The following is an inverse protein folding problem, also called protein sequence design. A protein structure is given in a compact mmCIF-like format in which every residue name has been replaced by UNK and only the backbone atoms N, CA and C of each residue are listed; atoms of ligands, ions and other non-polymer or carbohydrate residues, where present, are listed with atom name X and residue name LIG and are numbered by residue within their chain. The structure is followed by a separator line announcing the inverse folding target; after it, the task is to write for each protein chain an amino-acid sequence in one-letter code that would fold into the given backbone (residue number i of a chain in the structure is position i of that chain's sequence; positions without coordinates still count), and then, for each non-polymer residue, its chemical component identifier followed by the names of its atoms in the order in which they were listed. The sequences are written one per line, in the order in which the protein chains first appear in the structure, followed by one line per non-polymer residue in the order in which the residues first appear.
data_IF_453467458472
#
_entry.id   IF_453467458472
#
_cell.length_a   1.000
_cell.length_b   1.000
_cell.length_c   1.000
_cell.angle_alpha   90.00
_cell.angle_beta   90.00
_cell.angle_gamma   90.00
#
_symmetry.space_group_name_H-M   'P 1'
#
loop_
_entity.id
_entity.type
_entity.pdbx_description
1 polymer ?
#
# COMPACT_ATOMS: atom_id res chain seq x y z
N UNK A 1 41.77 -1.99 -40.62
CA UNK A 1 40.64 -1.96 -40.80
C UNK A 1 40.08 -2.92 -39.48
N UNK A 2 39.55 -1.89 -38.82
CA UNK A 2 38.18 -2.59 -38.09
C UNK A 2 37.33 -1.83 -37.37
N UNK A 3 36.23 -2.10 -37.70
CA UNK A 3 34.71 -1.08 -37.89
C UNK A 3 34.20 -1.18 -36.26
N UNK A 4 35.14 -0.37 -35.29
CA UNK A 4 33.92 -0.08 -34.07
C UNK A 4 32.76 0.39 -34.17
N UNK A 5 30.79 -0.35 -34.02
CA UNK A 5 30.14 0.18 -34.05
C UNK A 5 29.64 0.68 -32.93
N UNK A 6 29.12 2.12 -32.53
CA UNK A 6 29.56 2.66 -32.09
C UNK A 6 27.54 2.31 -31.27
N UNK A 7 27.38 1.88 -30.37
CA UNK A 7 25.87 1.45 -29.93
C UNK A 7 25.08 3.16 -29.77
N UNK A 8 23.48 3.34 -29.43
CA UNK A 8 22.90 4.44 -29.59
C UNK A 8 22.82 4.70 -28.44
N UNK A 9 23.59 6.56 -27.78
CA UNK A 9 23.49 7.17 -27.01
C UNK A 9 21.97 7.46 -26.83
N UNK A 10 21.80 6.87 -25.66
CA UNK A 10 20.51 7.46 -24.45
C UNK A 10 20.51 8.94 -24.35
N UNK A 11 19.43 9.59 -24.93
CA UNK A 11 19.74 10.99 -24.21
C UNK A 11 18.78 11.40 -23.02
N UNK A 12 18.92 10.82 -21.87
CA UNK A 12 17.80 10.91 -20.95
C UNK A 12 18.52 12.61 -20.47
N UNK A 13 17.60 13.27 -20.86
CA UNK A 13 17.56 15.00 -20.48
C UNK A 13 15.92 15.47 -19.83
N UNK A 14 15.45 14.81 -19.31
CA UNK A 14 14.08 15.33 -18.90
C UNK A 14 14.02 14.92 -17.06
N UNK A 15 14.64 15.71 -16.12
CA UNK A 15 14.73 15.58 -15.14
C UNK A 15 16.05 15.77 -14.00
N UNK A 16 15.90 17.25 -13.82
CA UNK A 16 17.16 16.99 -12.98
C UNK A 16 16.69 18.75 -11.86
N UNK A 17 16.39 18.51 -10.67
CA UNK A 17 17.28 19.28 -9.65
C UNK A 17 16.17 19.96 -8.93
N UNK A 18 15.44 19.07 -8.27
CA UNK A 18 14.84 19.44 -7.00
C UNK A 18 15.81 18.89 -5.91
N UNK A 19 16.28 20.40 -5.41
CA UNK A 19 17.14 19.70 -4.12
C UNK A 19 16.71 19.25 -3.24
N UNK A 20 17.14 18.16 -3.13
CA UNK A 20 16.47 17.37 -1.59
C UNK A 20 17.00 17.68 -0.36
N UNK A 21 15.98 18.16 0.74
CA UNK A 21 16.24 18.40 1.78
C UNK A 21 16.11 16.50 2.47
N UNK A 22 17.76 16.08 3.08
CA UNK A 22 17.67 14.69 3.76
C UNK A 22 16.58 15.07 4.74
N UNK A 23 15.53 14.27 4.92
CA UNK A 23 14.47 13.96 5.86
C UNK A 23 15.34 14.09 7.35
N UNK A 24 15.01 14.74 8.45
CA UNK A 24 14.82 14.44 9.89
C UNK A 24 15.40 13.14 10.36
N UNK A 25 16.51 12.83 10.74
CA UNK A 25 17.44 11.94 11.27
C UNK A 25 16.09 11.08 12.45
N UNK A 26 15.53 11.40 12.68
CA UNK A 26 14.43 11.23 14.34
C UNK A 26 13.78 10.22 13.69
N UNK A 27 13.14 9.54 14.78
CA UNK A 27 12.51 8.36 15.29
C UNK A 27 10.92 9.04 15.74
N UNK A 28 10.40 9.72 15.52
CA UNK A 28 9.65 10.94 16.15
C UNK A 28 8.38 10.70 14.96
N UNK A 29 8.58 10.20 13.66
CA UNK A 29 7.72 10.35 13.09
C UNK A 29 6.61 9.34 13.16
N UNK A 30 7.28 8.10 13.64
CA UNK A 30 6.01 6.91 13.81
C UNK A 30 5.28 7.27 15.19
N UNK A 31 5.68 8.76 16.06
CA UNK A 31 4.61 8.51 17.11
C UNK A 31 4.69 9.83 17.46
N UNK A 32 4.34 10.98 16.57
CA UNK A 32 4.02 12.20 16.78
C UNK A 32 2.58 12.09 16.92
N UNK A 33 2.04 12.86 18.04
CA UNK A 33 0.63 13.16 18.83
C UNK A 33 0.35 14.43 18.40
N UNK A 34 0.38 14.66 17.20
CA UNK A 34 0.18 15.70 16.61
C UNK A 34 -1.93 16.17 16.64
N UNK A 35 -1.68 16.99 17.33
CA UNK A 35 -3.46 17.28 18.17
C UNK A 35 -3.86 18.63 16.69
N UNK A 36 -4.87 17.36 16.01
CA UNK A 36 -5.49 17.84 14.80
C UNK A 36 -6.51 18.70 15.39
N UNK A 37 -6.66 20.30 15.37
CA UNK A 37 -7.80 21.37 15.25
C UNK A 37 -8.19 21.43 14.00
N UNK A 38 -9.68 20.53 13.54
CA UNK A 38 -10.41 20.21 12.25
C UNK A 38 -11.80 20.63 12.77
N UNK A 39 -12.29 21.61 11.59
CA UNK A 39 -12.92 22.60 11.87
C UNK A 39 -14.28 21.17 11.53
N UNK A 40 -15.38 21.15 12.71
CA UNK A 40 -16.71 20.30 12.71
C UNK A 40 -17.56 20.52 11.51
N UNK A 41 -17.37 19.35 10.54
CA UNK A 41 -18.39 19.76 9.44
C UNK A 41 -19.59 18.85 10.10
N UNK A 42 -20.82 20.04 10.09
CA UNK A 42 -21.93 19.37 10.52
C UNK A 42 -23.03 18.63 9.81
N UNK A 43 -23.73 17.26 9.90
CA UNK A 43 -24.11 16.57 8.57
C UNK A 43 -25.48 17.20 8.54
N UNK A 44 -26.13 17.60 7.29
CA UNK A 44 -27.76 17.72 7.45
C UNK A 44 -28.27 16.80 7.42
N UNK A 45 -29.66 16.79 8.15
CA UNK A 45 -30.55 15.65 8.43
C UNK A 45 -31.11 15.46 7.42
N UNK A 46 -31.30 14.17 6.77
CA UNK A 46 -31.94 14.15 5.14
C UNK A 46 -33.41 12.99 5.98
N UNK A 47 -34.66 13.79 5.82
CA UNK A 47 -35.98 13.35 5.96
C UNK A 47 -36.36 12.12 4.88
N UNK A 48 -36.63 10.87 5.91
CA UNK A 48 -36.93 9.47 4.72
C UNK A 48 -38.53 9.30 4.82
N UNK A 49 -39.23 9.22 3.90
CA UNK A 49 -40.83 9.25 3.71
C UNK A 49 -40.86 7.24 3.41
N UNK A 50 -41.72 7.10 4.23
CA UNK A 50 -42.14 5.36 3.57
C UNK A 50 -43.28 5.29 2.32
N UNK A 51 -42.55 4.51 1.85
CA UNK A 51 -43.13 3.55 0.86
C UNK A 51 -43.83 2.05 1.08
N UNK A 52 -44.80 1.85 0.79
CA UNK A 52 -45.90 0.45 1.12
C UNK A 52 -45.53 0.02 -0.39
N UNK A 53 -45.16 -1.66 -0.66
CA UNK A 53 -45.47 -2.48 -1.54
C UNK A 53 -45.97 -3.41 -0.78
N UNK A 54 -46.75 -3.68 -1.73
CA UNK A 54 -48.23 -5.05 -1.60
C UNK A 54 -47.37 -6.04 -2.48
N UNK A 55 -47.68 -7.22 -1.91
CA UNK A 55 -48.12 -8.71 -1.75
C UNK A 55 -49.03 -9.10 -2.72
N UNK A 56 -47.97 -9.87 -4.37
CA UNK A 56 -48.56 -10.73 -4.87
C UNK A 56 -48.09 -11.83 -4.69
N UNK A 57 -49.21 -12.96 -4.74
CA UNK A 57 -48.77 -14.14 -4.79
C UNK A 57 -49.02 -14.95 -5.87
N UNK A 58 -47.86 -15.45 -6.96
CA UNK A 58 -47.94 -16.11 -8.25
C UNK A 58 -47.16 -17.56 -7.82
N UNK A 59 -47.66 -18.78 -7.55
CA UNK A 59 -46.92 -20.42 -7.65
C UNK A 59 -46.74 -20.29 -9.37
N UNK A 60 -45.51 -20.65 -9.67
CA UNK A 60 -45.42 -21.47 -10.38
C UNK A 60 -44.38 -22.53 -10.20
N UNK A 61 -45.06 -23.78 -10.60
CA UNK A 61 -44.53 -25.09 -11.01
C UNK A 61 -43.56 -25.68 -12.12
N UNK A 62 -42.23 -25.05 -11.82
CA UNK A 62 -41.66 -25.82 -12.57
C UNK A 62 -41.26 -27.41 -12.20
N UNK A 63 -41.04 -28.02 -13.12
CA UNK A 63 -40.56 -29.64 -13.25
C UNK A 63 -38.98 -29.73 -13.16
N UNK A 64 -38.51 -30.60 -12.09
CA UNK A 64 -37.14 -30.30 -11.40
C UNK A 64 -35.98 -31.14 -12.45
N UNK A 65 -35.96 -31.12 -13.61
CA UNK A 65 -34.51 -32.09 -14.11
C UNK A 65 -33.48 -31.74 -13.72
N UNK A 66 -33.15 -32.58 -12.90
CA UNK A 66 -31.84 -33.00 -12.18
C UNK A 66 -30.71 -33.24 -12.67
N UNK A 67 -29.95 -31.99 -13.21
CA UNK A 67 -28.78 -32.22 -14.35
C UNK A 67 -27.53 -32.30 -12.77
N UNK A 68 -26.77 -33.22 -12.75
CA UNK A 68 -25.71 -33.08 -11.42
C UNK A 68 -24.40 -32.30 -12.34
N UNK A 69 -24.24 -31.11 -12.34
CA UNK A 69 -23.19 -30.55 -12.81
C UNK A 69 -22.45 -30.29 -11.68
N UNK A 70 -21.55 -31.27 -11.65
CA UNK A 70 -20.11 -31.02 -10.72
C UNK A 70 -19.47 -29.53 -10.87
N UNK A 71 -20.54 -28.87 -10.12
CA UNK A 71 -20.12 -27.34 -9.34
C UNK A 71 -18.85 -27.59 -8.72
N UNK A 72 -17.70 -27.59 -9.29
CA UNK A 72 -16.23 -27.14 -8.39
C UNK A 72 -16.54 -25.81 -8.04
N UNK A 73 -16.25 -25.84 -7.20
CA UNK A 73 -16.38 -24.29 -6.32
C UNK A 73 -15.16 -23.21 -7.36
N UNK A 74 -15.95 -22.23 -7.13
CA UNK A 74 -15.60 -20.89 -8.13
C UNK A 74 -14.21 -20.46 -7.37
N UNK A 75 -12.82 -20.90 -7.97
CA UNK A 75 -11.45 -20.74 -7.70
C UNK A 75 -11.34 -19.17 -7.59
N UNK A 76 -11.10 -18.64 -6.62
CA UNK A 76 -10.83 -17.37 -5.79
C UNK A 76 -9.86 -16.69 -6.95
N UNK A 77 -10.31 -15.07 -7.05
CA UNK A 77 -9.38 -14.27 -7.46
C UNK A 77 -8.04 -14.11 -6.66
N UNK A 78 -7.85 -14.66 -5.62
CA UNK A 78 -6.65 -14.48 -5.18
C UNK A 78 -5.97 -16.04 -5.55
N UNK A 79 -6.76 -17.26 -5.33
CA UNK A 79 -6.05 -18.34 -6.20
C UNK A 79 -5.23 -18.00 -7.29
N UNK A 80 -6.15 -17.65 -7.96
CA UNK A 80 -5.31 -17.25 -9.32
C UNK A 80 -4.64 -16.22 -9.16
N UNK A 81 -3.98 -15.27 -8.82
CA UNK A 81 -3.02 -14.46 -8.54
C UNK A 81 -1.95 -15.02 -7.63
N UNK A 82 -2.21 -15.97 -6.93
CA UNK A 82 -1.42 -17.10 -6.31
C UNK A 82 -0.66 -18.35 -7.46
N UNK A 83 -1.52 -18.86 -8.28
CA UNK A 83 -1.08 -19.58 -9.33
C UNK A 83 -0.02 -18.97 -10.57
N UNK A 84 -0.19 -17.44 -10.82
CA UNK A 84 0.46 -16.50 -11.38
C UNK A 84 1.49 -16.10 -10.96
N UNK A 85 1.66 -16.21 -9.57
CA UNK A 85 2.89 -15.32 -9.07
C UNK A 85 2.72 -14.38 -8.40
N UNK A 86 1.73 -13.54 -8.40
CA UNK A 86 1.13 -12.17 -8.67
C UNK A 86 0.52 -12.00 -7.24
N UNK A 87 0.20 -12.85 -6.40
CA UNK A 87 0.16 -13.05 -5.13
C UNK A 87 1.07 -12.42 -4.11
N UNK A 88 0.82 -11.27 -3.47
CA UNK A 88 1.42 -11.21 -2.39
C UNK A 88 0.67 -10.47 -0.69
N UNK A 89 1.61 -10.09 -0.12
CA UNK A 89 0.59 -9.76 1.38
C UNK A 89 0.78 -8.36 1.28
N UNK A 90 -0.47 -7.71 1.52
CA UNK A 90 0.11 -6.03 2.15
C UNK A 90 -0.42 -5.97 3.67
N UNK A 91 0.44 -5.85 4.67
CA UNK A 91 0.29 -5.40 5.76
C UNK A 91 0.11 -3.70 6.40
N UNK A 92 -0.88 -3.70 7.11
CA UNK A 92 -1.21 -2.41 7.19
C UNK A 92 -0.88 -2.19 8.69
N UNK A 93 -0.22 -0.69 8.79
CA UNK A 93 0.37 -1.16 10.58
C UNK A 93 -0.18 0.29 11.11
N UNK A 94 -0.99 -0.06 12.34
CA UNK A 94 -1.91 1.10 13.34
C UNK A 94 -1.60 0.99 14.32
N UNK A 95 -1.50 2.39 15.04
CA UNK A 95 -1.77 2.58 16.22
C UNK A 95 -2.46 1.66 17.56
N UNK A 96 -1.83 0.65 18.29
CA UNK A 96 -2.40 -0.15 19.17
C UNK A 96 -3.24 0.45 20.28
N UNK A 97 -3.84 0.13 21.26
CA UNK A 97 -4.34 0.54 21.86
C UNK A 97 -3.54 0.60 23.51
N UNK A 98 -2.59 0.61 23.22
CA UNK A 98 -1.31 0.49 24.83
C UNK A 98 -1.67 2.05 25.24
N UNK A 99 -2.59 2.18 26.43
CA UNK A 99 -2.62 3.34 27.26
C UNK A 99 -1.69 4.27 27.90
N UNK A 100 -0.66 3.39 27.73
CA UNK A 100 0.53 4.20 28.04
C UNK A 100 1.68 4.03 27.03
N UNK A 101 1.87 4.80 26.34
CA UNK A 101 3.13 4.81 25.08
C UNK A 101 4.49 4.50 26.22
N UNK A 102 5.35 4.20 25.81
CA UNK A 102 6.68 4.51 26.43
C UNK A 102 7.15 5.43 26.31
N UNK A 103 7.95 6.37 27.06
CA UNK A 103 8.18 7.95 27.30
C UNK A 103 10.03 8.04 27.45
N UNK A 104 10.86 8.71 25.96
CA UNK A 104 12.41 8.77 26.47
C UNK A 104 13.22 7.34 25.75
N UNK A 105 13.71 6.69 27.06
CA UNK A 105 14.46 5.93 26.88
C UNK A 105 14.43 4.77 25.93
N UNK A 106 12.70 4.26 27.22
CA UNK A 106 12.46 3.00 26.83
C UNK A 106 11.52 2.98 25.17
N UNK A 107 11.08 4.33 24.72
CA UNK A 107 10.60 4.77 23.47
C UNK A 107 11.39 4.78 21.71
N UNK A 108 12.44 4.84 22.69
CA UNK A 108 14.24 5.03 21.56
C UNK A 108 14.45 3.37 21.26
N UNK A 109 14.45 2.76 22.33
CA UNK A 109 15.08 1.07 22.29
C UNK A 109 14.02 0.50 21.80
N UNK A 110 12.51 0.73 21.94
CA UNK A 110 11.79 0.02 21.23
C UNK A 110 11.52 0.19 19.44
N UNK A 111 11.72 1.69 19.67
CA UNK A 111 11.71 1.70 17.80
C UNK A 111 12.87 1.26 17.57
N UNK A 112 14.35 1.56 17.53
CA UNK A 112 15.45 0.94 17.21
C UNK A 112 15.35 -0.78 17.22
N UNK A 113 14.46 -1.53 18.16
CA UNK A 113 13.94 -3.25 17.69
C UNK A 113 12.90 -3.16 16.94
N UNK A 114 12.22 -2.26 16.94
CA UNK A 114 11.14 -2.57 15.41
C UNK A 114 12.20 -2.53 14.45
N UNK A 115 12.84 -1.23 13.86
CA UNK A 115 13.23 -0.76 13.10
C UNK A 115 14.57 -1.97 12.60
N UNK A 116 15.67 -2.83 13.79
CA UNK A 116 15.93 -3.75 13.34
C UNK A 116 15.13 -4.79 13.16
N UNK A 117 14.07 -5.14 13.59
CA UNK A 117 12.64 -6.42 13.08
C UNK A 117 12.61 -6.08 11.60
N UNK A 118 12.32 -5.16 11.01
CA UNK A 118 12.16 -4.87 9.83
C UNK A 118 13.42 -4.70 8.56
N UNK A 119 14.40 -4.38 9.45
CA UNK A 119 15.71 -4.75 8.62
C UNK A 119 16.11 -6.55 8.22
N UNK A 120 16.04 -6.69 9.23
CA UNK A 120 15.87 -8.19 9.14
C UNK A 120 15.00 -8.90 8.23
N UNK A 121 13.62 -8.83 8.00
CA UNK A 121 12.85 -8.67 7.35
C UNK A 121 13.33 -8.84 5.61
N UNK A 122 13.57 -7.17 5.87
CA UNK A 122 13.99 -6.77 4.53
C UNK A 122 15.31 -7.78 3.46
N UNK A 123 16.21 -8.42 4.72
CA UNK A 123 17.46 -8.89 4.23
C UNK A 123 17.02 -10.24 4.21
N UNK A 124 16.25 -11.28 4.51
CA UNK A 124 15.55 -12.42 4.47
C UNK A 124 14.76 -12.55 3.03
N UNK A 125 14.30 -10.95 2.70
CA UNK A 125 13.63 -10.68 1.28
C UNK A 125 12.20 -11.53 1.50
N UNK A 126 11.53 -11.56 2.78
CA UNK A 126 9.92 -11.51 3.39
C UNK A 126 9.52 -10.09 2.90
N UNK A 127 10.25 -8.92 3.99
CA UNK A 127 9.43 -8.13 3.56
C UNK A 127 10.16 -7.49 2.57
N UNK A 128 9.26 -6.79 1.16
CA UNK A 128 9.71 -6.36 -0.03
C UNK A 128 9.72 -4.65 -0.22
N UNK A 129 9.21 -4.04 0.57
CA UNK A 129 9.30 -2.55 1.56
C UNK A 129 8.39 -2.41 2.23
N UNK A 130 8.20 -1.15 2.76
CA UNK A 130 8.03 -0.50 3.45
C UNK A 130 8.01 0.75 3.89
N UNK A 131 7.14 1.40 4.81
CA UNK A 131 6.87 2.81 4.72
C UNK A 131 6.24 3.49 5.90
N UNK A 132 6.65 4.46 6.48
CA UNK A 132 4.97 5.01 7.48
C UNK A 132 4.16 6.21 6.66
N UNK A 133 3.12 5.91 6.85
CA UNK A 133 1.89 7.21 6.29
C UNK A 133 2.50 8.29 6.98
N UNK A 134 2.72 9.21 6.24
CA UNK A 134 3.09 11.12 6.44
C UNK A 134 1.57 12.01 6.86
N UNK A 135 1.91 12.34 7.38
CA UNK A 135 0.45 13.65 7.95
C UNK A 135 -0.03 14.64 6.63
N UNK A 136 -0.41 14.69 5.99
CA UNK A 136 -2.05 14.33 6.47
C UNK A 136 -2.60 12.78 5.84
N UNK A 137 -3.57 12.29 7.15
CA UNK A 137 -3.58 10.87 7.11
C UNK A 137 -4.87 10.71 7.02
N UNK A 138 -5.85 10.38 6.39
CA UNK A 138 -7.62 9.78 6.10
C UNK A 138 -7.75 9.03 7.19
N UNK A 139 -7.54 8.67 7.84
CA UNK A 139 -7.29 7.50 9.16
C UNK A 139 -6.33 7.75 10.12
N UNK A 140 -6.66 8.78 11.35
CA UNK A 140 -5.91 8.96 12.64
C UNK A 140 -5.06 7.45 12.81
N UNK A 141 -5.56 6.44 12.87
CA UNK A 141 -4.49 5.52 13.78
C UNK A 141 -3.79 4.65 12.30
N UNK A 142 -3.77 4.70 11.55
CA UNK A 142 -3.51 4.57 10.52
C UNK A 142 -1.74 5.02 10.78
N UNK A 143 -0.56 3.98 10.45
CA UNK A 143 0.98 4.61 10.70
C UNK A 143 1.71 4.28 9.83
N UNK A 144 1.42 3.03 8.77
CA UNK A 144 2.48 2.43 7.61
C UNK A 144 1.80 1.43 7.09
N UNK A 145 2.78 1.53 5.59
CA UNK A 145 2.12 0.04 4.91
C UNK A 145 3.31 -0.69 4.78
N UNK A 146 3.57 -1.93 4.50
CA UNK A 146 4.50 -3.00 4.02
C UNK A 146 3.81 -3.96 3.07
N UNK A 147 4.78 -4.32 2.11
CA UNK A 147 4.40 -5.02 0.98
C UNK A 147 5.58 -6.47 1.46
N UNK A 148 5.36 -7.47 1.59
CA UNK A 148 5.80 -8.46 1.72
C UNK A 148 5.59 -9.66 0.56
N UNK A 149 6.53 -10.59 0.61
CA UNK A 149 6.64 -11.44 -0.36
C UNK A 149 5.95 -13.06 0.48
N UNK A 150 4.70 -13.05 0.52
CA UNK A 150 3.75 -13.78 1.12
C UNK A 150 2.72 -14.33 0.49
N UNK A 151 2.65 -15.35 0.14
CA UNK A 151 1.33 -15.86 -0.69
C UNK A 151 0.45 -16.18 0.22
N UNK A 152 0.78 -16.28 1.47
CA UNK A 152 -0.27 -16.94 2.99
C UNK A 152 -0.36 -15.45 3.79
N UNK A 153 -1.43 -14.39 3.98
CA UNK A 153 -1.12 -13.81 4.79
C UNK A 153 -1.19 -13.75 6.52
N UNK A 154 -1.90 -15.36 6.73
CA UNK A 154 -1.51 -15.63 7.70
C UNK A 154 -0.03 -15.85 8.17
N UNK A 155 0.69 -16.00 7.21
CA UNK A 155 2.14 -16.27 7.73
C UNK A 155 2.89 -14.76 7.98
N UNK A 156 2.61 -13.98 7.04
CA UNK A 156 2.94 -12.67 7.34
C UNK A 156 2.28 -11.88 8.33
N UNK A 157 1.15 -12.05 8.99
CA UNK A 157 0.52 -11.78 10.08
C UNK A 157 1.25 -12.47 11.51
N UNK A 158 1.35 -13.44 11.44
CA UNK A 158 2.57 -14.44 12.12
C UNK A 158 3.90 -13.68 12.55
N UNK A 159 4.46 -13.91 10.93
CA UNK A 159 5.56 -12.86 11.24
C UNK A 159 5.80 -11.68 11.82
N UNK A 160 4.70 -10.77 11.76
CA UNK A 160 4.58 -9.27 11.93
C UNK A 160 4.33 -9.36 13.78
N UNK A 161 3.31 -10.34 14.16
CA UNK A 161 3.44 -10.36 15.34
C UNK A 161 4.68 -10.51 16.10
N UNK A 162 5.80 -11.17 15.33
CA UNK A 162 7.05 -11.32 16.66
C UNK A 162 8.05 -9.76 16.71
N UNK A 163 7.25 -8.58 16.01
CA UNK A 163 7.74 -6.98 16.25
C UNK A 163 7.47 -6.57 17.59
N UNK A 164 8.91 -6.44 18.11
CA UNK A 164 8.87 -6.02 19.62
C UNK A 164 7.77 -4.86 20.09
N UNK A 165 7.46 -4.03 18.72
CA UNK A 165 6.22 -2.81 19.00
C UNK A 165 5.15 -3.18 18.92
N UNK A 166 4.98 -4.42 18.18
CA UNK A 166 3.25 -5.25 18.16
C UNK A 166 3.43 -5.81 19.40
N UNK A 167 4.05 -6.86 20.19
CA UNK A 167 4.44 -7.35 21.56
C UNK A 167 4.02 -6.47 22.44
N UNK A 168 4.47 -5.05 22.37
CA UNK A 168 4.01 -4.65 23.28
C UNK A 168 3.15 -3.40 23.06
N UNK A 169 2.31 -3.75 22.08
CA UNK A 169 0.84 -3.30 22.35
C UNK A 169 1.18 -1.49 21.68
N UNK A 170 1.97 -1.24 21.49
CA UNK A 170 2.09 0.62 20.93
C UNK A 170 1.47 -0.03 19.39
N UNK A 171 1.53 -0.79 18.82
CA UNK A 171 1.47 -1.47 17.12
C UNK A 171 0.25 -2.67 17.13
N UNK A 172 -0.22 -2.09 16.18
CA UNK A 172 -1.11 -3.78 15.74
C UNK A 172 -0.94 -3.39 14.33
N UNK A 173 -0.90 -4.96 13.51
CA UNK A 173 -0.86 -5.18 12.37
C UNK A 173 -1.85 -5.74 12.23
N UNK A 174 -1.88 -5.73 10.50
CA UNK A 174 -3.07 -6.25 9.96
C UNK A 174 -2.38 -6.93 8.54
N UNK A 175 -2.72 -7.98 8.51
CA UNK A 175 -1.48 -8.81 6.89
C UNK A 175 -3.07 -9.11 6.38
N UNK A 176 -3.27 -8.73 5.03
CA UNK A 176 -3.97 -8.96 4.01
C UNK A 176 -3.38 -9.97 2.23
N UNK A 177 -4.78 -10.33 1.56
CA UNK A 177 -4.07 -10.60 0.66
C UNK A 177 -4.10 -9.81 -0.57
N UNK A 178 -2.97 -9.70 -1.34
CA UNK A 178 -2.77 -8.70 -2.27
C UNK A 178 -2.52 -8.79 -3.45
N UNK A 179 -3.09 -8.55 -4.40
CA UNK A 179 -2.33 -9.27 -5.99
C UNK A 179 -2.30 -8.10 -6.89
N UNK A 180 -1.25 -8.07 -7.65
CA UNK A 180 -0.37 -7.33 -8.20
C UNK A 180 0.45 -7.85 -9.16
N UNK A 181 -0.02 -7.70 -10.81
CA UNK A 181 1.23 -7.85 -11.98
C UNK A 181 2.56 -7.35 -11.96
N UNK A 182 2.96 -6.59 -10.99
CA UNK A 182 4.36 -5.98 -10.38
C UNK A 182 4.81 -7.16 -10.31
N UNK A 183 6.09 -7.05 -10.14
CA UNK A 183 7.19 -7.62 -10.08
C UNK A 183 8.15 -7.39 -8.37
N UNK A 184 7.17 -7.49 -7.54
CA UNK A 184 7.83 -6.45 -6.25
C UNK A 184 8.95 -7.04 -5.31
N UNK A 185 8.85 -8.36 -6.07
CA UNK A 185 10.24 -8.95 -5.50
C UNK A 185 11.56 -8.42 -6.23
N UNK A 186 11.79 -7.57 -6.77
CA UNK A 186 12.82 -6.86 -7.69
C UNK A 186 13.12 -5.97 -6.44
N UNK A 187 12.43 -5.64 -5.54
CA UNK A 187 12.66 -4.49 -5.00
C UNK A 187 14.15 -4.51 -4.15
N UNK A 188 13.99 -5.82 -3.30
CA UNK A 188 15.06 -6.48 -2.24
C UNK A 188 16.63 -5.93 -2.79
N UNK A 189 16.53 -6.44 -4.41
CA UNK A 189 18.13 -6.53 -4.82
C UNK A 189 18.35 -5.40 -5.45
N UNK A 190 17.53 -4.60 -5.73
CA UNK A 190 17.68 -3.16 -6.20
C UNK A 190 18.24 -2.35 -5.34
N UNK A 191 17.58 -1.96 -3.56
CA UNK A 191 17.98 -1.44 -2.82
C UNK A 191 19.51 -2.19 -2.30
N UNK A 192 19.88 -3.41 -2.21
CA UNK A 192 20.79 -3.97 -1.83
C UNK A 192 21.74 -3.59 -3.15
N UNK A 193 21.87 -3.03 -3.85
CA UNK A 193 22.19 -2.18 -5.48
C UNK A 193 22.96 -1.27 -5.07
N UNK A 194 21.85 -0.26 -4.30
CA UNK A 194 22.15 1.32 -4.20
C UNK A 194 22.93 1.26 -2.62
N UNK A 195 22.43 0.37 -1.64
CA UNK A 195 23.68 -0.04 -0.75
C UNK A 195 25.13 -0.02 -0.82
N UNK A 196 25.30 -0.98 -1.74
CA UNK A 196 26.45 -1.33 -2.04
C UNK A 196 27.39 -0.49 -2.54
N UNK A 197 26.38 0.45 -3.89
CA UNK A 197 27.11 1.67 -4.76
C UNK A 197 27.53 2.54 -3.71
N UNK A 198 26.53 2.92 -2.74
CA UNK A 198 26.40 4.30 -1.58
C UNK A 198 27.43 3.77 -0.82
N UNK A 199 27.81 2.77 -0.49
CA UNK A 199 29.06 2.18 0.51
C UNK A 199 28.46 2.26 1.89
N UNK A 200 27.08 2.17 1.94
CA UNK A 200 26.78 1.99 3.48
C UNK A 200 24.95 1.53 3.24
N UNK A 201 24.81 1.15 4.71
CA UNK A 201 23.59 0.05 4.97
C UNK A 201 22.25 1.44 5.45
N UNK A 202 22.48 2.65 5.10
CA UNK A 202 21.61 3.60 5.06
C UNK A 202 20.69 3.47 3.58
N UNK A 203 19.37 4.11 4.50
CA UNK A 203 18.53 3.41 3.11
C UNK A 203 18.13 5.23 2.89
N UNK A 204 17.98 5.88 1.63
CA UNK A 204 17.51 6.97 1.51
C UNK A 204 15.77 6.65 1.41
N UNK A 205 15.51 7.58 2.05
CA UNK A 205 13.70 7.52 2.11
C UNK A 205 13.75 8.38 0.61
N UNK A 206 12.64 8.21 0.16
CA UNK A 206 11.83 9.06 -0.83
C UNK A 206 10.41 9.17 -0.41
N UNK A 207 9.91 10.33 -0.40
CA UNK A 207 8.24 10.39 -0.21
C UNK A 207 8.13 10.19 -1.92
N UNK A 208 6.49 9.81 -1.65
CA UNK A 208 5.43 8.88 -2.54
C UNK A 208 4.16 9.35 -2.10
N UNK A 209 3.34 8.95 -2.91
CA UNK A 209 1.31 9.04 -2.27
C UNK A 209 0.80 7.91 -2.49
N UNK A 210 0.49 7.37 -2.39
CA UNK A 210 -0.71 6.17 -2.03
C UNK A 210 -2.37 6.50 -2.11
N UNK A 211 -3.01 6.29 -3.71
CA UNK A 211 -3.95 6.40 -3.94
C UNK A 211 -5.07 5.53 -3.36
N UNK A 212 -6.15 5.55 -3.13
CA UNK A 212 -6.84 3.77 -2.93
C UNK A 212 -8.37 4.69 -3.36
N UNK A 213 -9.03 3.27 -4.30
CA UNK A 213 -10.06 3.68 -4.47
C UNK A 213 -10.85 2.28 -4.47
N UNK A 214 -12.02 2.20 -4.33
CA UNK A 214 -12.72 0.76 -4.94
C UNK A 214 -12.41 0.21 -5.58
N UNK A 215 -12.50 -0.79 -5.48
CA UNK A 215 -11.85 -2.09 -6.52
C UNK A 215 -13.02 -2.04 -8.08
N UNK A 216 -12.36 -2.05 -9.22
CA UNK A 216 -13.10 -2.10 -10.22
C UNK A 216 -12.01 -1.97 -11.52
N UNK A 217 -12.68 -2.87 -12.37
CA UNK A 217 -12.11 -2.87 -13.96
C UNK A 217 -11.42 -1.11 -14.13
N UNK A 218 -12.60 -0.27 -13.48
CA UNK A 218 -12.01 1.27 -14.22
C UNK A 218 -10.65 1.72 -13.49
N UNK A 219 -10.25 1.11 -12.07
CA UNK A 219 -9.50 1.80 -11.34
C UNK A 219 -7.75 0.93 -12.12
N UNK A 220 -8.42 -0.07 -12.37
CA UNK A 220 -6.96 -0.47 -12.82
C UNK A 220 -6.57 -0.03 -14.46
N UNK A 221 -7.64 0.19 -15.41
CA UNK A 221 -7.15 1.27 -16.45
C UNK A 221 -7.01 3.12 -16.42
N UNK A 222 -7.55 3.07 -15.20
CA UNK A 222 -7.12 4.87 -14.99
C UNK A 222 -5.66 4.61 -14.47
N UNK A 223 -4.96 3.61 -13.71
CA UNK A 223 -4.01 3.60 -13.03
C UNK A 223 -2.98 3.35 -14.54
N UNK A 224 -3.71 2.59 -15.29
CA UNK A 224 -2.38 2.20 -16.63
C UNK A 224 -2.34 3.58 -17.22
N UNK A 225 -3.30 4.41 -17.37
CA UNK A 225 -3.39 5.72 -18.21
C UNK A 225 -2.25 6.47 -17.18
N UNK A 226 -1.89 6.56 -16.19
CA UNK A 226 -1.00 7.65 -15.26
C UNK A 226 0.29 6.97 -15.87
N UNK A 227 0.70 6.29 -16.74
CA UNK A 227 1.98 5.56 -17.08
C UNK A 227 2.98 5.82 -15.95
N UNK A 228 4.22 6.40 -16.24
CA UNK A 228 5.42 6.20 -15.21
C UNK A 228 5.16 7.12 -14.08
N UNK A 229 3.87 7.68 -13.97
CA UNK A 229 3.66 8.60 -12.62
C UNK A 229 3.48 7.23 -11.92
N UNK A 230 2.18 6.36 -11.89
CA UNK A 230 2.32 5.50 -11.56
C UNK A 230 3.37 3.59 -11.40
N UNK A 231 3.50 4.09 -9.76
CA UNK A 231 4.75 2.52 -9.69
C UNK A 231 4.25 1.22 -9.94
N UNK A 232 3.62 1.18 -9.04
CA UNK A 232 2.39 -0.11 -8.89
C UNK A 232 1.41 -0.10 -8.23
N UNK A 233 0.41 -0.98 -8.98
CA UNK A 233 -0.96 -1.05 -8.36
C UNK A 233 -1.28 -2.29 -8.12
N UNK A 234 -1.92 -2.34 -7.37
CA UNK A 234 -2.88 -3.84 -7.23
C UNK A 234 -3.99 -3.92 -6.41
N UNK A 235 -4.78 -5.29 -6.19
CA UNK A 235 -6.50 -5.34 -5.30
C UNK A 235 -5.90 -5.91 -4.25
N UNK A 236 -6.56 -5.22 -2.82
CA UNK A 236 -7.06 -5.84 -1.64
C UNK A 236 -8.01 -7.27 -1.36
N UNK A 237 -7.90 -7.81 -1.01
CA UNK A 237 -8.71 -9.02 -1.56
C UNK A 237 -9.55 -9.94 -0.27
N UNK A 238 -8.98 -8.99 1.21
CA UNK A 238 -9.41 -9.27 1.84
C UNK A 238 -8.64 -8.29 3.52
N UNK A 239 -9.76 -8.76 4.30
CA UNK A 239 -9.04 -7.62 5.53
C UNK A 239 -10.32 -6.08 5.53
N UNK A 240 -9.44 -5.03 6.46
CA UNK A 240 -10.22 -3.81 6.51
C UNK A 240 -10.06 -2.99 5.59
N UNK A 241 -8.99 -3.24 4.13
CA UNK A 241 -9.05 -2.61 2.91
C UNK A 241 -9.82 -3.70 2.13
N UNK A 242 -10.54 -4.86 2.51
CA UNK A 242 -10.90 -5.47 1.60
C UNK A 242 -11.99 -4.65 -0.01
N UNK A 243 -11.68 -4.98 -1.26
CA UNK A 243 -12.43 -4.54 -2.39
C UNK A 243 -11.51 -3.08 -2.73
N UNK A 244 -10.37 -2.72 -2.20
CA UNK A 244 -10.12 -1.73 -2.57
C UNK A 244 -8.63 -2.07 -3.45
N UNK A 245 -8.48 -0.89 -4.57
CA UNK A 245 -7.45 -1.04 -5.39
C UNK A 245 -6.13 -0.14 -4.71
N UNK A 246 -5.15 -0.28 -4.70
CA UNK A 246 -4.03 0.22 -4.01
C UNK A 246 -3.49 0.72 -5.35
N UNK A 247 -2.62 2.29 -5.49
CA UNK A 247 -1.58 2.97 -6.49
C UNK A 247 -0.61 3.23 -5.75
N UNK A 248 0.61 3.02 -5.91
CA UNK A 248 1.92 4.36 -5.71
C UNK A 248 1.98 4.77 -6.27
N UNK A 249 2.09 6.20 -6.52
CA UNK A 249 2.61 7.31 -6.86
C UNK A 249 3.87 7.95 -6.81
N UNK A 250 4.72 7.99 -8.06
CA UNK A 250 5.85 8.83 -7.85
C UNK A 250 5.32 10.35 -7.70
N UNK A 251 4.61 11.07 -6.97
CA UNK A 251 4.43 12.37 -5.98
C UNK A 251 4.62 12.87 -5.03
N UNK A 252 5.71 13.71 -5.08
CA UNK A 252 5.97 13.98 -3.57
C UNK A 252 4.77 15.20 -2.50
N UNK A 253 3.35 15.21 -2.93
CA UNK A 253 2.41 15.78 -2.61
C UNK A 253 1.04 15.36 -2.96
N UNK A 254 0.05 14.85 -2.16
CA UNK A 254 -1.11 14.86 -2.43
C UNK A 254 -2.29 15.43 -3.97
N UNK A 255 -1.43 17.09 -3.81
CA UNK A 255 -1.97 17.90 -4.49
C UNK A 255 -1.32 17.79 -6.19
N UNK A 256 -0.06 17.48 -6.30
CA UNK A 256 0.63 16.61 -7.22
C UNK A 256 -0.19 15.37 -7.74
N UNK A 257 -0.28 14.23 -7.01
CA UNK A 257 -1.11 12.95 -6.89
C UNK A 257 -2.70 13.23 -7.40
N UNK A 258 -3.76 14.10 -6.73
CA UNK A 258 -4.66 14.43 -7.64
C UNK A 258 -4.30 15.21 -9.11
N UNK A 259 -3.76 16.19 -9.36
CA UNK A 259 -3.24 16.64 -10.51
C UNK A 259 -3.24 15.80 -11.83
N UNK A 260 -2.42 14.82 -11.54
CA UNK A 260 -1.98 13.90 -12.52
C UNK A 260 -3.63 12.88 -12.67
N UNK A 261 -3.90 12.37 -11.47
CA UNK A 261 -5.52 11.86 -11.50
C UNK A 261 -6.42 12.55 -12.31
N UNK A 262 -6.58 13.85 -11.97
CA UNK A 262 -7.11 14.91 -12.52
C UNK A 262 -7.22 14.90 -14.24
N UNK A 263 -6.22 14.21 -14.75
CA UNK A 263 -5.38 14.11 -16.25
C UNK A 263 -6.23 13.09 -16.63
N UNK A 264 -6.88 12.14 -16.12
CA UNK A 264 -7.11 10.74 -16.82
C UNK A 264 -8.10 10.42 -16.38
N UNK A 265 -9.15 10.47 -15.23
CA UNK A 265 -10.19 10.63 -14.61
C UNK A 265 -10.79 12.09 -13.86
N UNK A 266 -12.46 11.56 -14.14
CA UNK A 266 -13.24 12.82 -13.14
C UNK A 266 -13.75 12.31 -12.02
N UNK A 267 -13.39 11.02 -11.42
CA UNK A 267 -13.67 10.28 -10.41
C UNK A 267 -12.50 10.62 -9.56
N UNK A 268 -11.51 12.25 -9.30
CA UNK A 268 -10.60 12.04 -8.12
C UNK A 268 -11.10 11.83 -6.73
N UNK A 269 -12.38 12.82 -6.89
CA UNK A 269 -12.89 13.05 -5.36
C UNK A 269 -13.18 11.67 -4.64
N UNK A 270 -13.45 10.45 -5.23
CA UNK A 270 -13.61 8.95 -5.03
C UNK A 270 -12.24 8.37 -4.70
N UNK A 271 -11.16 9.11 -4.90
CA UNK A 271 -9.60 8.25 -4.22
C UNK A 271 -9.37 9.31 -2.32
N UNK A 272 -9.12 8.48 -1.64
CA UNK A 272 -8.74 8.53 -0.69
C UNK A 272 -6.88 8.52 -0.57
N UNK A 273 -5.89 9.78 -0.19
CA UNK A 273 -4.74 9.71 -0.30
C UNK A 273 -4.27 9.91 0.83
N UNK A 274 -2.74 8.93 0.73
CA UNK A 274 -2.08 8.71 1.87
C UNK A 274 -0.60 9.23 1.47
N UNK A 275 -0.14 10.42 2.06
CA UNK A 275 1.69 10.55 2.12
C UNK A 275 2.36 9.38 2.12
N UNK A 276 2.91 9.04 1.60
CA UNK A 276 4.16 7.22 2.11
C UNK A 276 5.54 7.76 1.69
N UNK A 277 6.41 7.32 2.81
CA UNK A 277 7.45 7.21 2.95
C UNK A 277 8.76 6.16 2.44
N UNK A 278 9.48 5.79 1.72
CA UNK A 278 9.65 4.20 1.53
C UNK A 278 11.05 4.49 0.64
N UNK A 279 11.54 3.59 0.43
CA UNK A 279 13.08 3.22 -0.34
C UNK A 279 12.79 4.14 -1.48
N UNK A 280 14.37 4.43 -1.81
CA UNK A 280 14.67 4.96 -3.45
C UNK A 280 14.34 4.18 -4.32
N UNK A 281 14.23 2.66 -4.28
CA UNK A 281 13.80 1.74 -5.05
C UNK A 281 12.71 0.98 -5.50
N UNK A 282 12.01 1.74 -4.36
CA UNK A 282 10.36 1.94 -5.21
C UNK A 282 10.46 2.38 -6.38
N UNK A 283 10.90 3.71 -6.78
CA UNK A 283 10.97 4.47 -7.79
C UNK A 283 11.55 3.57 -9.05
N UNK A 284 12.48 2.50 -9.27
CA UNK A 284 13.22 2.09 -10.22
C UNK A 284 12.31 0.50 -10.62
N UNK A 285 10.69 0.73 -10.20
CA UNK A 285 9.95 -0.39 -10.63
C UNK A 285 9.20 -0.17 -11.88
N UNK A 286 9.55 0.91 -12.26
CA UNK A 286 8.88 1.54 -13.74
C UNK A 286 9.85 1.05 -14.73
#
# INVERSE_FOLDING_TARGET
MTEVTQGPRFSGDVCRRGRWLAPPANADFLISDDPIDTPMFKPTLFQALPMSLGLGLLSVACSSTSSTVNTSAPVSAYDMAVQSGEAYTLTVLRAGDSMSLPKGAELSELTHAHQNFLESMFDESFLLTSGPLVAPRSETNLRGLFFMDAADPSAAQARTCEDPATKSGIFQMESMPFATRFDLRALPPIERGFRMQRGSDDVVARPYVIAMIPTSVAANVIFEQLGETAIFYGDVLGGSFKDQSICVLDCTTIGDAQAALAGVTSMVEEFTFHPWVSTTSVAELN
#
